data_IF_356219750973
#
_entry.id   IF_356219750973
#
_cell.length_a   1.000
_cell.length_b   1.000
_cell.length_c   1.000
_cell.angle_alpha   90.00
_cell.angle_beta   90.00
_cell.angle_gamma   90.00
#
_symmetry.space_group_name_H-M   'P 1'
#
loop_
_entity.id
_entity.type
_entity.pdbx_description
1 polymer ?
#
# COMPACT_ATOMS: atom_id res chain seq x y z
N UNK A 1 30.20 -19.43 51.74
CA UNK A 1 29.15 -18.54 51.36
C UNK A 1 28.41 -19.22 49.77
N UNK A 2 28.22 -19.86 49.11
CA UNK A 2 26.75 -20.27 48.90
C UNK A 2 25.75 -19.57 48.81
N UNK A 3 25.36 -19.15 48.27
CA UNK A 3 23.63 -19.12 47.67
C UNK A 3 23.25 -19.01 46.27
N UNK A 4 22.88 -20.32 45.30
CA UNK A 4 21.95 -20.60 44.81
C UNK A 4 21.20 -19.97 44.68
N UNK A 5 20.56 -19.11 43.93
CA UNK A 5 18.71 -18.89 43.83
C UNK A 5 19.39 -18.83 42.02
N UNK A 6 18.47 -20.18 41.23
CA UNK A 6 17.90 -20.45 40.36
C UNK A 6 16.49 -20.04 40.23
N UNK A 7 15.97 -18.55 39.27
CA UNK A 7 14.84 -18.24 39.42
C UNK A 7 14.35 -18.36 38.00
N UNK A 8 13.92 -19.08 36.97
CA UNK A 8 13.57 -20.00 35.89
C UNK A 8 12.14 -18.56 36.35
N UNK A 9 11.93 -17.32 35.32
CA UNK A 9 10.99 -16.69 34.77
C UNK A 9 10.60 -17.00 33.70
N UNK A 10 10.30 -17.80 33.28
CA UNK A 10 9.00 -18.06 32.03
C UNK A 10 8.34 -17.05 32.01
N UNK A 11 8.97 -16.05 31.54
CA UNK A 11 7.82 -14.93 30.78
C UNK A 11 7.22 -15.17 29.39
N UNK A 12 6.30 -16.47 29.52
CA UNK A 12 5.14 -16.13 28.38
C UNK A 12 4.88 -15.06 28.03
N UNK A 13 5.73 -14.59 27.66
CA UNK A 13 5.51 -13.10 26.78
C UNK A 13 4.57 -13.69 25.46
N UNK A 14 3.36 -13.76 25.57
CA UNK A 14 1.94 -13.59 24.65
C UNK A 14 2.97 -12.86 23.92
N UNK A 15 2.70 -13.76 22.26
CA UNK A 15 2.43 -13.06 20.75
C UNK A 15 1.62 -12.00 20.71
N UNK A 16 1.81 -10.93 21.68
CA UNK A 16 1.15 -9.92 21.27
C UNK A 16 1.19 -9.21 19.59
N UNK A 17 0.84 -9.53 18.70
CA UNK A 17 0.65 -9.29 17.10
C UNK A 17 0.83 -8.30 17.01
N UNK A 18 1.85 -6.91 17.37
CA UNK A 18 1.86 -5.46 17.08
C UNK A 18 0.65 -5.26 16.28
N UNK A 19 -0.49 -5.02 15.77
CA UNK A 19 -0.62 -4.52 14.87
C UNK A 19 0.24 -3.95 13.39
N UNK A 20 0.26 -3.90 12.65
CA UNK A 20 1.31 -3.35 11.62
C UNK A 20 0.92 -2.26 11.31
N UNK A 21 1.03 -0.86 12.27
CA UNK A 21 1.06 0.04 11.98
C UNK A 21 1.56 0.96 10.65
N UNK A 22 0.36 0.67 10.04
CA UNK A 22 1.18 1.08 8.03
C UNK A 22 1.25 2.97 8.30
N UNK A 23 2.59 2.44 8.21
CA UNK A 23 3.42 4.03 7.88
C UNK A 23 2.46 4.56 7.27
N UNK A 24 2.28 5.90 7.31
CA UNK A 24 1.94 6.80 6.27
C UNK A 24 2.59 7.13 5.60
N UNK A 25 2.11 7.15 3.94
CA UNK A 25 3.62 7.62 2.93
C UNK A 25 3.02 9.00 2.71
N UNK A 26 4.70 9.20 2.81
CA UNK A 26 4.16 11.17 2.56
C UNK A 26 3.83 11.50 1.37
N UNK A 27 2.83 12.57 1.17
CA UNK A 27 2.41 13.00 0.23
C UNK A 27 3.36 12.63 -1.40
N UNK A 28 2.25 13.04 -2.43
CA UNK A 28 2.97 12.89 -3.23
C UNK A 28 3.22 14.30 -4.56
N UNK A 29 4.09 15.26 -4.10
CA UNK A 29 3.86 16.63 -5.14
C UNK A 29 3.43 16.54 -6.65
N UNK A 30 4.32 15.70 -7.56
CA UNK A 30 3.91 15.63 -8.40
C UNK A 30 3.33 13.83 -9.26
N UNK A 31 2.20 14.24 -8.69
CA UNK A 31 0.90 12.88 -9.03
C UNK A 31 1.05 12.64 -10.72
N UNK A 32 0.70 13.41 -11.42
CA UNK A 32 1.21 13.19 -13.05
C UNK A 32 2.57 12.53 -13.18
N UNK A 33 3.50 12.96 -13.03
CA UNK A 33 4.65 11.94 -13.06
C UNK A 33 4.70 11.23 -12.77
N UNK A 34 4.39 10.59 -11.01
CA UNK A 34 4.55 9.52 -10.41
C UNK A 34 3.45 8.08 -10.87
N UNK A 35 1.71 9.00 -11.84
CA UNK A 35 1.42 8.15 -12.06
C UNK A 35 1.78 7.89 -13.60
N UNK A 36 2.28 8.50 -14.56
CA UNK A 36 2.93 8.16 -15.75
C UNK A 36 4.01 7.04 -15.66
N UNK A 37 4.93 7.36 -14.32
CA UNK A 37 5.94 6.13 -14.02
C UNK A 37 5.33 4.92 -13.40
N UNK A 38 4.47 4.65 -13.13
CA UNK A 38 3.31 3.62 -12.48
C UNK A 38 2.83 3.06 -13.61
N UNK A 39 2.14 3.60 -14.33
CA UNK A 39 1.63 2.89 -15.20
C UNK A 39 2.70 2.62 -16.33
N UNK A 40 4.09 2.95 -16.86
CA UNK A 40 4.63 2.43 -17.54
C UNK A 40 5.40 1.56 -16.87
N UNK A 41 5.45 1.29 -15.48
CA UNK A 41 5.64 0.10 -14.85
C UNK A 41 5.21 -1.25 -14.68
N UNK A 42 3.42 -1.26 -14.92
CA UNK A 42 2.66 -1.96 -14.98
C UNK A 42 2.65 -2.09 -16.33
N UNK A 43 2.21 -1.06 -17.50
CA UNK A 43 2.23 -0.97 -18.70
C UNK A 43 3.27 -2.80 -19.64
N UNK A 44 4.41 -2.48 -18.93
CA UNK A 44 5.40 -3.51 -19.18
C UNK A 44 5.32 -4.77 -18.50
N UNK A 45 4.88 -4.72 -17.25
CA UNK A 45 4.68 -6.25 -16.33
C UNK A 45 3.12 -6.81 -16.40
N UNK A 46 2.34 -5.98 -16.96
CA UNK A 46 1.21 -6.79 -17.18
C UNK A 46 0.64 -6.95 -18.73
N UNK A 47 1.66 -6.58 -19.63
CA UNK A 47 1.23 -6.32 -21.14
C UNK A 47 0.02 -5.48 -21.08
N UNK A 48 -0.04 -4.02 -20.92
CA UNK A 48 -1.46 -3.39 -20.50
C UNK A 48 -1.71 -2.75 -21.98
N UNK A 49 -2.63 -3.21 -22.86
CA UNK A 49 -3.42 -2.57 -24.37
C UNK A 49 -3.28 -1.22 -23.46
N UNK A 50 -3.34 -0.55 -25.01
CA UNK A 50 -3.94 0.99 -24.87
C UNK A 50 -5.23 1.48 -24.35
N UNK A 51 -6.25 0.68 -24.00
CA UNK A 51 -7.17 1.04 -23.80
C UNK A 51 -6.99 1.04 -21.95
N UNK A 52 -6.34 0.01 -21.53
CA UNK A 52 -5.94 -0.42 -20.34
C UNK A 52 -5.37 0.70 -19.39
N UNK A 53 -4.11 1.02 -20.50
CA UNK A 53 -3.13 2.15 -20.18
C UNK A 53 -3.85 3.78 -19.53
N UNK A 54 -4.84 3.92 -20.43
CA UNK A 54 -5.75 4.98 -20.22
C UNK A 54 -6.63 5.07 -19.06
N UNK A 55 -7.08 3.51 -18.85
CA UNK A 55 -8.19 3.73 -17.62
C UNK A 55 -7.25 3.74 -16.54
N UNK A 56 -6.65 2.99 -16.17
CA UNK A 56 -5.19 2.71 -14.94
C UNK A 56 -4.59 4.14 -14.80
N UNK A 57 -4.31 5.31 -15.78
CA UNK A 57 -3.80 6.35 -15.46
C UNK A 57 -4.63 7.02 -14.80
N UNK A 58 -6.00 7.09 -15.35
CA UNK A 58 -6.91 7.64 -14.31
C UNK A 58 -7.11 7.27 -12.67
N UNK A 59 -7.39 5.67 -12.92
CA UNK A 59 -7.39 5.33 -11.58
C UNK A 59 -5.77 6.05 -10.74
N UNK A 60 -5.01 5.84 -10.71
CA UNK A 60 -3.67 5.22 -10.32
C UNK A 60 -3.54 7.28 -9.59
N UNK A 61 -3.76 8.24 -10.78
CA UNK A 61 -4.19 9.37 -10.41
C UNK A 61 -4.93 9.90 -9.81
N UNK A 62 -6.16 9.53 -9.60
CA UNK A 62 -7.32 9.44 -8.49
C UNK A 62 -6.88 9.12 -7.29
N UNK A 63 -6.37 7.67 -6.87
CA UNK A 63 -6.14 7.18 -6.01
C UNK A 63 -4.73 7.78 -5.42
N UNK A 64 -3.56 8.42 -6.01
CA UNK A 64 -2.58 9.15 -5.01
C UNK A 64 -3.04 10.43 -5.00
N UNK A 65 -4.19 10.72 -5.46
CA UNK A 65 -4.68 12.67 -4.87
C UNK A 65 -5.17 12.60 -3.92
N UNK A 66 -6.45 11.29 -3.78
CA UNK A 66 -7.18 11.16 -3.14
C UNK A 66 -6.31 10.96 -1.72
N UNK A 67 -4.97 9.92 -1.90
CA UNK A 67 -4.00 9.67 -0.41
C UNK A 67 -3.54 10.88 0.05
N UNK A 68 -3.27 11.64 -1.03
CA UNK A 68 -2.09 12.97 -0.54
C UNK A 68 -3.15 13.94 0.32
N UNK A 69 -4.44 13.78 0.21
CA UNK A 69 -5.94 14.86 0.87
C UNK A 69 -6.09 14.03 2.30
N UNK A 70 -5.77 12.61 2.40
CA UNK A 70 -6.08 12.05 3.74
C UNK A 70 -4.85 11.54 4.74
N UNK A 71 -3.36 12.01 4.01
CA UNK A 71 -2.43 11.65 4.92
C UNK A 71 -2.44 12.53 5.97
N UNK A 72 -2.79 13.95 5.96
CA UNK A 72 -2.90 14.78 7.33
C UNK A 72 -3.31 14.25 8.36
N UNK A 73 -4.40 13.20 8.35
CA UNK A 73 -5.20 12.47 9.18
C UNK A 73 -4.41 11.85 9.73
N UNK A 74 -3.19 11.31 9.66
CA UNK A 74 -2.83 10.58 10.73
C UNK A 74 -2.12 10.69 11.92
N UNK A 75 -1.97 12.42 12.00
CA UNK A 75 -1.62 12.85 12.90
C UNK A 75 -2.68 13.35 14.02
N UNK A 76 -4.11 13.45 13.44
CA UNK A 76 -5.06 14.00 14.23
C UNK A 76 -5.85 12.71 14.13
N UNK A 77 -6.11 11.87 13.55
CA UNK A 77 -7.28 10.70 13.83
C UNK A 77 -6.48 9.44 13.25
N UNK A 78 -5.28 8.64 13.88
CA UNK A 78 -5.35 7.72 13.32
C UNK A 78 -6.25 6.56 12.62
N UNK A 79 -7.60 6.46 13.65
CA UNK A 79 -8.37 5.35 13.15
C UNK A 79 -9.97 5.88 11.99
N UNK A 80 -9.36 7.29 11.84
CA UNK A 80 -9.82 7.46 10.82
C UNK A 80 -9.17 7.94 9.33
N UNK A 81 -7.94 7.74 9.52
CA UNK A 81 -7.07 7.45 7.96
C UNK A 81 -6.89 6.37 7.67
N UNK A 82 -7.04 5.43 8.84
CA UNK A 82 -7.08 3.74 8.06
C UNK A 82 -8.47 3.69 8.28
N UNK A 83 -9.06 3.94 8.06
CA UNK A 83 -10.77 3.54 7.65
C UNK A 83 -10.91 4.16 6.27
N UNK A 84 -10.37 5.36 6.08
CA UNK A 84 -10.33 5.96 4.85
C UNK A 84 -9.40 5.10 3.68
N UNK A 85 -8.05 5.09 4.21
CA UNK A 85 -6.84 4.27 3.21
C UNK A 85 -7.60 2.60 2.97
N UNK A 86 -7.94 2.06 3.91
CA UNK A 86 -8.50 0.99 3.62
C UNK A 86 -9.62 0.50 2.97
N UNK A 87 -10.79 2.10 2.99
CA UNK A 87 -11.79 2.05 2.01
C UNK A 87 -11.25 2.73 -0.01
N UNK A 88 -10.37 3.10 0.39
CA UNK A 88 -10.15 4.03 -0.86
C UNK A 88 -9.12 2.47 -1.54
N UNK A 89 -8.32 2.00 -0.83
CA UNK A 89 -7.48 0.55 -1.83
C UNK A 89 -8.84 -0.21 -1.93
N UNK A 90 -10.01 -0.37 -1.12
CA UNK A 90 -11.27 -1.34 -1.75
C UNK A 90 -11.53 -1.01 -3.08
N UNK A 91 -11.71 0.36 -3.50
CA UNK A 91 -12.38 1.32 -4.14
C UNK A 91 -11.49 1.08 -5.75
N UNK A 92 -10.32 1.06 -5.50
CA UNK A 92 -8.90 0.75 -6.17
C UNK A 92 -9.11 -0.20 -6.79
N UNK A 93 -8.72 -1.38 -5.63
CA UNK A 93 -8.80 -2.74 -6.42
C UNK A 93 -9.70 -3.09 -7.15
N UNK A 94 -10.80 -2.68 -7.19
CA UNK A 94 -12.47 -2.97 -7.52
C UNK A 94 -11.93 -2.24 -8.76
N UNK A 95 -11.77 -1.62 -9.21
CA UNK A 95 -11.63 -0.16 -10.74
C UNK A 95 -10.26 -1.12 -11.06
N UNK A 96 -9.66 -1.72 -10.30
CA UNK A 96 -8.61 -2.27 -11.39
C UNK A 96 -8.60 -3.75 -12.10
N UNK A 97 -9.24 -4.26 -10.96
CA UNK A 97 -9.75 -5.56 -11.39
C UNK A 97 -10.83 -5.98 -12.52
N UNK A 98 -11.69 -4.51 -12.57
CA UNK A 98 -12.96 -4.98 -13.82
C UNK A 98 -12.02 -3.85 -15.08
N UNK A 99 -10.95 -3.71 -14.64
CA UNK A 99 -10.30 -3.20 -16.17
C UNK A 99 -9.40 -3.61 -16.76
N UNK A 100 -8.76 -4.98 -16.03
CA UNK A 100 -7.95 -6.27 -16.15
C UNK A 100 -8.24 -7.58 -16.90
N UNK A 101 -7.68 -8.22 -17.33
CA UNK A 101 -8.21 -9.18 -17.44
C UNK A 101 -7.61 -10.45 -15.97
N UNK A 102 -7.86 -11.71 -16.10
CA UNK A 102 -7.81 -12.28 -14.62
C UNK A 102 -6.35 -12.58 -14.56
N UNK A 103 -5.39 -12.96 -15.26
CA UNK A 103 -4.51 -13.38 -15.56
C UNK A 103 -3.26 -11.70 -15.36
N UNK A 104 -3.84 -10.68 -16.09
CA UNK A 104 -3.28 -9.81 -15.32
C UNK A 104 -3.52 -9.18 -14.35
N UNK A 105 -4.51 -9.46 -13.72
CA UNK A 105 -4.90 -9.03 -11.98
C UNK A 105 -4.09 -9.64 -11.19
N UNK A 106 -3.96 -10.85 -11.44
CA UNK A 106 -2.98 -11.89 -10.70
C UNK A 106 -1.84 -10.93 -10.57
N UNK A 107 -0.91 -10.89 -12.24
CA UNK A 107 0.14 -10.37 -11.97
C UNK A 107 0.27 -8.82 -11.20
N UNK A 108 -0.58 -8.10 -11.39
CA UNK A 108 -0.83 -7.05 -11.11
C UNK A 108 -0.93 -6.74 -8.93
N UNK A 109 -1.66 -8.05 -8.80
CA UNK A 109 -1.32 -8.51 -7.21
C UNK A 109 0.12 -9.04 -6.82
N UNK A 110 0.78 -9.38 -7.69
CA UNK A 110 2.17 -9.72 -7.30
C UNK A 110 3.62 -8.95 -7.74
N UNK A 111 3.23 -7.43 -8.08
CA UNK A 111 3.87 -6.47 -8.17
C UNK A 111 4.10 -5.57 -6.68
N UNK A 112 3.13 -6.04 -5.86
CA UNK A 112 3.43 -5.55 -4.57
C UNK A 112 4.50 -5.86 -3.98
N UNK A 113 5.73 -4.86 -3.58
CA UNK A 113 6.58 -4.81 -2.81
C UNK A 113 6.65 -5.42 -1.66
N UNK A 114 7.57 -6.38 -1.19
CA UNK A 114 7.66 -6.94 -0.11
C UNK A 114 7.46 -5.67 0.91
N UNK A 115 8.47 -4.59 0.96
CA UNK A 115 8.11 -3.62 1.72
C UNK A 115 7.76 -2.38 1.94
N UNK A 116 7.13 -1.75 2.59
CA UNK A 116 6.72 0.07 1.98
C UNK A 116 7.95 0.76 1.89
N UNK A 117 8.74 0.78 1.21
CA UNK A 117 9.65 1.63 0.34
C UNK A 117 9.35 2.77 -0.19
N UNK A 118 9.09 3.89 0.30
CA UNK A 118 9.13 5.07 0.05
C UNK A 118 9.85 5.71 -1.72
N UNK A 119 11.35 4.67 -2.40
CA UNK A 119 11.99 4.46 -2.99
C UNK A 119 10.92 3.89 -4.36
N UNK A 120 10.61 2.74 -4.07
CA UNK A 120 10.15 1.98 -4.38
C UNK A 120 8.69 2.86 -5.44
N UNK A 121 8.76 3.27 -6.15
CA UNK A 121 7.12 3.48 -6.67
C UNK A 121 5.80 2.65 -6.85
N UNK A 122 5.74 1.78 -6.74
CA UNK A 122 4.98 0.54 -6.56
C UNK A 122 3.93 1.00 -5.00
N UNK A 123 4.94 0.69 -4.13
CA UNK A 123 4.60 1.01 -2.74
C UNK A 123 3.86 2.04 -2.57
N UNK A 124 3.42 3.50 -3.45
CA UNK A 124 2.20 3.70 -3.23
C UNK A 124 0.99 3.34 -3.51
N UNK A 125 0.67 2.39 -4.13
CA UNK A 125 -0.37 1.55 -5.01
C UNK A 125 -0.52 0.48 -3.58
N UNK A 126 0.07 -0.05 -3.12
CA UNK A 126 -0.18 -1.39 -1.94
C UNK A 126 -0.08 -1.38 -0.46
N UNK A 127 0.41 -0.57 0.42
CA UNK A 127 0.80 0.24 1.43
C UNK A 127 -0.51 1.59 1.31
#
# INVERSE_FOLDING_TARGET
MKYTVLLSFLCCILGISVPSISSAQAPMANVEGHTNAIVGKLTKALSLKEDQQVKLKGFISEFITQRNTVVAETAANPKAYDAKIKSMHTGFYKKIKNALTAEQYESFLQQKPGENDATNVLSQLYY
#
